data_IF_796011699851
#
_entry.id   IF_796011699851
#
_cell.length_a   1.000
_cell.length_b   1.000
_cell.length_c   1.000
_cell.angle_alpha   90.00
_cell.angle_beta   90.00
_cell.angle_gamma   90.00
#
_symmetry.space_group_name_H-M   'P 1'
#
loop_
_entity.id
_entity.type
_entity.pdbx_description
1 polymer ?
#
# COMPACT_ATOMS: atom_id res chain seq x y z
N UNK A 1 -2.94 15.94 16.25
CA UNK A 1 -4.60 15.60 16.31
C UNK A 1 -5.16 17.01 15.86
N UNK A 2 -6.15 16.30 14.95
CA UNK A 2 -7.56 17.35 14.75
C UNK A 2 -8.90 16.35 14.36
N UNK A 3 -9.96 17.30 14.16
CA UNK A 3 -10.49 16.42 13.00
C UNK A 3 -10.54 16.45 11.41
N UNK A 4 -10.72 15.64 10.77
CA UNK A 4 -10.44 15.67 9.04
C UNK A 4 -12.11 15.40 8.81
N UNK A 5 -11.85 16.24 7.47
CA UNK A 5 -13.32 15.55 6.56
C UNK A 5 -12.92 15.30 5.21
N UNK A 6 -13.55 14.17 5.08
CA UNK A 6 -13.75 13.89 3.53
C UNK A 6 -14.93 13.59 2.71
N UNK A 7 -15.01 13.69 1.82
CA UNK A 7 -16.01 13.41 0.74
C UNK A 7 -16.24 11.88 0.41
N UNK A 8 -16.04 11.18 1.24
CA UNK A 8 -15.90 9.73 1.20
C UNK A 8 -17.35 9.12 1.28
N UNK A 9 -17.80 7.88 0.59
CA UNK A 9 -19.38 7.38 0.74
C UNK A 9 -19.32 6.53 2.16
N UNK A 10 -20.12 7.40 3.61
CA UNK A 10 -20.32 7.06 4.68
C UNK A 10 -20.47 5.42 4.48
N UNK A 11 -19.85 4.65 5.71
CA UNK A 11 -20.01 3.05 5.68
C UNK A 11 -20.02 2.68 6.92
N UNK A 12 -20.55 1.51 7.64
CA UNK A 12 -19.77 1.38 8.71
C UNK A 12 -18.23 1.12 8.81
N UNK A 13 -17.83 2.05 9.90
CA UNK A 13 -16.44 2.45 10.42
C UNK A 13 -15.89 3.63 9.69
N UNK A 14 -16.54 4.18 8.47
CA UNK A 14 -16.41 5.05 7.47
C UNK A 14 -17.14 6.11 7.67
N UNK A 15 -16.28 7.67 8.36
CA UNK A 15 -17.42 8.33 8.58
C UNK A 15 -16.93 9.53 7.86
N UNK A 16 -17.54 11.25 7.73
CA UNK A 16 -17.32 12.15 6.78
C UNK A 16 -16.05 12.99 7.71
N UNK A 17 -16.66 13.26 8.83
CA UNK A 17 -15.77 13.90 9.92
C UNK A 17 -14.99 12.58 10.75
N UNK A 18 -14.13 12.67 11.45
CA UNK A 18 -13.29 11.91 12.00
C UNK A 18 -12.05 12.61 12.46
N UNK A 19 -11.81 12.02 13.92
CA UNK A 19 -10.07 12.73 14.29
C UNK A 19 -9.10 11.52 13.70
N UNK A 20 -7.72 12.44 13.06
CA UNK A 20 -6.74 12.09 12.42
C UNK A 20 -5.57 12.35 13.29
N UNK A 21 -4.58 11.54 13.85
CA UNK A 21 -3.08 11.76 13.94
C UNK A 21 -2.13 11.52 12.83
N UNK A 22 -1.83 12.33 12.65
CA UNK A 22 -0.49 12.41 11.43
C UNK A 22 0.71 12.96 12.54
N UNK A 23 2.15 12.13 11.55
CA UNK A 23 3.59 12.92 11.93
C UNK A 23 4.21 12.93 10.44
N UNK A 24 4.62 14.14 10.23
CA UNK A 24 4.94 14.39 9.27
C UNK A 24 6.59 14.80 9.22
N UNK A 25 7.94 14.55 8.51
CA UNK A 25 8.98 15.32 8.42
C UNK A 25 9.40 16.09 7.54
N UNK A 26 9.93 17.30 7.47
CA UNK A 26 10.05 17.97 6.25
C UNK A 26 11.46 18.68 6.63
N UNK A 27 12.08 18.89 5.73
CA UNK A 27 13.55 19.57 5.78
C UNK A 27 14.98 18.28 5.26
N UNK A 28 14.29 17.02 5.53
CA UNK A 28 15.65 15.97 5.15
C UNK A 28 14.82 14.61 4.02
N UNK A 29 16.03 14.27 3.60
CA UNK A 29 15.89 13.37 2.52
C UNK A 29 15.82 12.13 2.75
N UNK A 30 16.83 11.93 4.29
CA UNK A 30 17.05 11.00 4.93
C UNK A 30 16.20 9.68 5.11
N UNK A 31 16.44 8.52 4.76
CA UNK A 31 15.59 7.71 4.82
C UNK A 31 15.51 7.08 6.58
N UNK A 32 16.45 7.37 7.01
CA UNK A 32 16.40 7.39 9.12
C UNK A 32 15.35 8.07 9.48
N UNK A 33 14.33 8.80 8.55
CA UNK A 33 13.17 9.02 9.02
C UNK A 33 11.97 8.42 8.82
N UNK A 34 12.07 7.42 7.91
CA UNK A 34 11.39 6.35 7.82
C UNK A 34 11.65 5.33 8.96
N UNK A 35 12.68 5.37 9.51
CA UNK A 35 12.72 4.12 10.53
C UNK A 35 12.56 5.14 11.96
N UNK A 36 12.43 6.67 12.30
CA UNK A 36 11.75 6.77 13.27
C UNK A 36 10.72 7.15 13.32
N UNK A 37 9.73 7.43 11.52
CA UNK A 37 8.41 7.13 11.85
C UNK A 37 7.52 5.39 12.30
N UNK A 38 8.59 4.43 11.77
CA UNK A 38 7.98 2.90 12.28
C UNK A 38 7.90 2.93 13.57
N UNK A 39 8.99 3.92 14.51
CA UNK A 39 9.53 3.52 15.65
C UNK A 39 8.48 4.43 16.72
N UNK A 40 7.89 5.49 16.11
CA UNK A 40 6.88 6.31 16.88
C UNK A 40 5.68 5.56 16.29
N UNK A 41 4.92 4.45 15.45
CA UNK A 41 3.86 4.04 15.37
C UNK A 41 3.89 2.98 16.52
N UNK A 42 5.17 2.10 16.16
CA UNK A 42 5.55 1.01 17.49
C UNK A 42 4.98 1.64 18.76
N UNK A 43 5.76 2.48 19.46
CA UNK A 43 5.75 3.12 20.67
C UNK A 43 4.44 3.56 20.97
N UNK A 44 3.49 4.10 19.94
CA UNK A 44 2.62 4.86 20.03
C UNK A 44 1.33 3.78 20.06
N UNK A 45 1.72 2.41 19.59
CA UNK A 45 0.41 1.45 19.74
C UNK A 45 0.83 0.33 20.87
N UNK A 46 2.44 0.28 21.19
CA UNK A 46 2.82 -0.06 22.21
C UNK A 46 1.91 0.46 23.72
N UNK A 47 2.13 2.17 23.84
CA UNK A 47 1.26 2.68 24.69
C UNK A 47 -0.20 2.34 25.26
N UNK A 48 -0.94 2.29 23.85
CA UNK A 48 -2.14 2.12 23.94
C UNK A 48 -2.61 0.71 24.14
N UNK A 49 -1.65 -0.11 24.33
CA UNK A 49 -1.92 -1.53 25.02
C UNK A 49 -2.59 -2.36 23.57
N UNK A 50 -2.08 -2.05 22.39
CA UNK A 50 -2.66 -2.48 21.07
C UNK A 50 -1.46 -3.49 20.27
N UNK A 51 -1.89 -4.66 20.52
CA UNK A 51 -0.71 -5.29 19.40
C UNK A 51 -1.21 -5.33 17.85
N UNK A 52 -0.15 -4.69 17.18
CA UNK A 52 -0.01 -4.49 15.52
C UNK A 52 0.64 -5.55 14.82
N UNK A 53 1.10 -4.94 13.65
CA UNK A 53 1.58 -5.58 13.16
C UNK A 53 1.98 -4.43 11.66
N UNK A 54 3.27 -3.45 11.88
CA UNK A 54 3.57 -2.79 10.91
C UNK A 54 4.67 -3.50 9.24
N UNK A 55 3.21 -2.83 8.55
CA UNK A 55 4.10 -3.57 6.68
C UNK A 55 4.32 -2.91 6.12
N UNK A 56 5.85 -2.65 6.32
CA UNK A 56 6.47 -1.71 5.38
C UNK A 56 6.75 -2.11 4.03
N UNK A 57 6.70 -1.19 2.77
CA UNK A 57 7.03 -1.58 1.39
C UNK A 57 7.70 -0.31 0.84
N UNK A 58 8.15 -0.49 -0.01
CA UNK A 58 9.01 0.77 -1.03
C UNK A 58 8.28 0.75 -2.50
N UNK A 59 7.78 1.57 -3.46
CA UNK A 59 6.92 2.10 -3.94
C UNK A 59 8.06 1.26 -5.44
N UNK A 60 9.45 1.53 -5.17
CA UNK A 60 10.89 1.14 -6.33
C UNK A 60 10.48 -0.24 -6.16
N UNK A 61 10.24 -0.82 -5.17
CA UNK A 61 10.03 -2.71 -5.50
C UNK A 61 9.32 -3.00 -6.54
N UNK A 62 8.10 -2.37 -6.50
CA UNK A 62 7.15 -2.69 -7.36
C UNK A 62 7.36 -2.13 -8.94
N UNK A 63 8.28 -1.13 -8.78
CA UNK A 63 8.74 -0.84 -10.23
C UNK A 63 9.31 -1.06 -10.50
N UNK A 64 10.63 -1.86 -10.03
CA UNK A 64 11.43 -2.88 -10.52
C UNK A 64 10.80 -4.70 -11.05
N UNK A 65 9.32 -4.75 -10.20
CA UNK A 65 8.50 -5.70 -10.71
C UNK A 65 8.04 -5.48 -12.00
N UNK A 66 7.11 -4.34 -11.77
CA UNK A 66 6.61 -4.19 -13.28
C UNK A 66 7.95 -3.64 -14.33
N UNK A 67 9.18 -3.59 -14.04
CA UNK A 67 9.96 -3.44 -14.93
C UNK A 67 10.36 -4.96 -15.60
N UNK A 68 10.71 -5.07 -14.77
CA UNK A 68 11.21 -7.29 -14.89
C UNK A 68 9.42 -8.04 -15.58
N UNK A 69 9.06 -7.62 -15.23
CA UNK A 69 7.53 -8.39 -16.29
C UNK A 69 7.38 -7.64 -17.67
N UNK A 70 8.23 -6.59 -18.03
CA UNK A 70 8.06 -5.04 -19.35
C UNK A 70 6.64 -4.41 -19.26
N UNK A 71 6.14 -4.40 -18.34
CA UNK A 71 4.93 -3.51 -18.27
C UNK A 71 4.89 -2.14 -17.37
N UNK A 72 6.06 -1.65 -17.52
CA UNK A 72 6.42 -0.15 -16.69
C UNK A 72 5.18 1.01 -16.85
N UNK A 73 5.00 0.90 -18.36
CA UNK A 73 3.86 1.81 -18.82
C UNK A 73 2.17 1.33 -18.23
N UNK A 74 2.72 0.15 -17.42
CA UNK A 74 0.97 -0.17 -16.55
C UNK A 74 1.33 -0.59 -15.65
N UNK A 75 2.60 0.56 -15.07
CA UNK A 75 2.41 0.38 -13.39
C UNK A 75 1.34 0.32 -12.62
N UNK A 76 0.71 1.62 -12.99
CA UNK A 76 -0.76 1.86 -12.06
C UNK A 76 -1.57 0.66 -12.09
N UNK A 77 -1.93 -0.33 -13.34
CA UNK A 77 -3.24 -0.86 -13.57
C UNK A 77 -2.26 -2.38 -12.36
N UNK A 78 -1.18 -2.52 -12.68
CA UNK A 78 -0.07 -3.41 -11.96
C UNK A 78 -0.49 -3.14 -10.03
N UNK A 79 -0.05 -2.06 -9.64
CA UNK A 79 -0.27 -1.46 -8.73
C UNK A 79 -1.61 -2.10 -8.14
N UNK A 80 -2.53 -1.60 -8.59
CA UNK A 80 -4.10 -1.99 -8.22
C UNK A 80 -4.52 -3.08 -8.07
N UNK A 81 -3.75 -4.61 -9.16
CA UNK A 81 -3.96 -5.82 -9.28
C UNK A 81 -3.03 -6.48 -7.97
N UNK A 82 -2.54 -5.64 -7.44
CA UNK A 82 -1.34 -6.27 -6.33
C UNK A 82 -1.68 -5.54 -5.26
N UNK A 83 -2.82 -4.49 -4.61
CA UNK A 83 -2.93 -3.62 -4.10
C UNK A 83 -4.04 -5.11 -3.50
N UNK A 84 -4.85 -5.65 -3.92
CA UNK A 84 -6.13 -6.73 -3.89
C UNK A 84 -5.70 -7.93 -3.01
N UNK A 85 -4.53 -8.12 -2.81
CA UNK A 85 -3.64 -9.26 -2.73
C UNK A 85 -4.15 -10.16 -1.28
N UNK A 86 -4.43 -9.14 -0.51
CA UNK A 86 -4.80 -9.73 1.28
C UNK A 86 -6.01 -10.47 1.07
N UNK A 87 -7.29 -9.68 0.04
CA UNK A 87 -8.30 -9.64 0.05
C UNK A 87 -8.87 -10.53 -0.65
N UNK A 88 -7.89 -10.94 -2.24
CA UNK A 88 -8.64 -11.88 -2.93
C UNK A 88 -7.43 -12.97 -3.59
N UNK A 89 -6.30 -12.81 -2.50
CA UNK A 89 -5.34 -14.16 -2.82
C UNK A 89 -4.23 -14.05 -3.73
N UNK A 90 -3.34 -14.86 -4.07
CA UNK A 90 -2.32 -14.50 -5.56
C UNK A 90 -3.29 -14.94 -6.42
N UNK A 91 -3.97 -15.72 -6.39
CA UNK A 91 -4.69 -16.49 -7.98
C UNK A 91 -5.74 -15.49 -8.44
N UNK A 92 -6.07 -14.56 -7.46
CA UNK A 92 -7.27 -13.46 -7.51
C UNK A 92 -6.08 -12.58 -8.12
N UNK A 93 -4.95 -12.09 -7.75
CA UNK A 93 -4.42 -11.25 -8.50
C UNK A 93 -3.86 -11.82 -9.60
N UNK A 94 -3.89 -12.90 -10.15
CA UNK A 94 -3.48 -13.46 -11.34
C UNK A 94 -5.21 -12.98 -12.22
N UNK A 95 -6.11 -12.95 -12.30
CA UNK A 95 -7.83 -12.82 -12.61
C UNK A 95 -7.64 -11.41 -12.62
N UNK A 96 -6.92 -10.43 -11.92
CA UNK A 96 -6.92 -9.08 -11.55
C UNK A 96 -6.43 -8.52 -12.70
N UNK A 97 -5.14 -8.96 -12.80
CA UNK A 97 -3.70 -8.54 -13.82
C UNK A 97 -4.50 -8.61 -15.30
N UNK A 98 -5.39 -9.76 -15.43
CA UNK A 98 -5.67 -9.62 -16.94
C UNK A 98 -7.08 -8.98 -16.72
N UNK A 99 -7.68 -8.66 -16.05
CA UNK A 99 -8.88 -7.93 -15.99
C UNK A 99 -8.62 -6.56 -16.27
N UNK A 100 -7.14 -6.54 -16.11
CA UNK A 100 -6.77 -4.93 -16.17
C UNK A 100 -6.35 -4.82 -17.90
N UNK A 101 -6.36 -6.01 -18.40
CA UNK A 101 -5.59 -6.09 -20.20
C UNK A 101 -4.63 -6.07 -19.70
N UNK A 102 -3.53 -6.47 -18.70
CA UNK A 102 -2.03 -6.61 -18.41
C UNK A 102 -1.37 -7.80 -19.24
N UNK A 103 -0.44 -7.89 -20.17
CA UNK A 103 0.01 -8.80 -20.95
C UNK A 103 -0.16 -10.40 -20.16
N UNK A 104 -0.38 -11.42 -21.11
CA UNK A 104 0.15 -12.90 -20.88
C UNK A 104 1.51 -12.91 -20.23
N UNK A 105 2.14 -12.26 -20.95
CA UNK A 105 3.87 -13.02 -20.52
C UNK A 105 3.97 -12.24 -19.00
N UNK A 106 3.42 -10.89 -18.31
CA UNK A 106 3.61 -10.92 -17.50
C UNK A 106 3.06 -11.24 -16.41
N UNK A 107 1.53 -11.98 -16.91
CA UNK A 107 1.08 -12.48 -15.42
C UNK A 107 1.57 -13.96 -15.70
N UNK A 108 2.01 -14.78 -16.47
CA UNK A 108 2.44 -15.86 -16.35
C UNK A 108 3.70 -15.93 -15.44
N UNK A 109 4.92 -14.90 -15.94
CA UNK A 109 5.57 -14.71 -15.61
C UNK A 109 5.83 -14.12 -13.92
N UNK A 110 4.62 -13.19 -13.29
CA UNK A 110 4.67 -12.88 -12.02
C UNK A 110 3.84 -14.52 -11.49
N UNK A 111 2.94 -15.11 -12.20
CA UNK A 111 2.36 -16.17 -11.58
C UNK A 111 3.82 -17.64 -11.17
N UNK A 112 5.00 -17.27 -11.68
CA UNK A 112 5.95 -18.12 -10.90
C UNK A 112 7.07 -17.62 -10.28
N UNK A 113 6.37 -16.55 -9.20
CA UNK A 113 7.22 -15.85 -8.22
C UNK A 113 6.15 -16.46 -7.19
#
# INVERSE_FOLDING_TARGET
MQPVWRADRPQKGRFREFYQCDADVVGSDSLWQEVELIQLYDASFTKLGLSTTIKVNNRKILAGMAEVLGISDAFIAFTVAIDKLDKVGFEGVLKEMRAQELPESAVTTFGQW
#
